data_IF_832206157704
#
_entry.id   IF_832206157704
#
_cell.length_a   1.000
_cell.length_b   1.000
_cell.length_c   1.000
_cell.angle_alpha   90.00
_cell.angle_beta   90.00
_cell.angle_gamma   90.00
#
_symmetry.space_group_name_H-M   'P 1'
#
loop_
_entity.id
_entity.type
_entity.pdbx_description
1 polymer ?
#
# COMPACT_ATOMS: atom_id res chain seq x y z
N UNK A 1 55.48 26.37 5.66
CA UNK A 1 55.88 27.72 5.20
C UNK A 1 54.36 28.14 5.22
N UNK A 2 53.76 28.74 6.16
CA UNK A 2 53.89 30.17 6.85
C UNK A 2 52.83 30.83 5.87
N UNK A 3 51.50 31.35 6.72
CA UNK A 3 50.95 32.28 7.31
C UNK A 3 49.89 33.23 7.24
N UNK A 4 49.12 33.42 7.76
CA UNK A 4 48.19 34.09 8.51
C UNK A 4 46.94 34.61 8.92
N UNK A 5 46.12 34.19 9.59
CA UNK A 5 45.77 35.54 10.77
C UNK A 5 44.50 36.38 10.61
N UNK A 6 43.65 36.48 11.26
CA UNK A 6 42.95 36.79 12.26
C UNK A 6 42.47 38.38 11.46
N UNK A 7 40.74 38.95 11.89
CA UNK A 7 40.63 39.59 13.13
C UNK A 7 38.81 39.42 12.54
N UNK A 8 37.81 40.41 13.12
CA UNK A 8 37.76 40.52 14.63
C UNK A 8 36.15 40.84 14.18
N UNK A 9 35.56 40.47 15.75
CA UNK A 9 33.96 40.65 16.18
C UNK A 9 34.02 42.35 16.25
N UNK A 10 32.66 42.65 15.87
CA UNK A 10 31.96 43.61 16.78
C UNK A 10 30.42 43.54 16.77
N UNK A 11 30.40 43.54 18.39
CA UNK A 11 28.69 43.50 18.68
C UNK A 11 28.04 45.05 18.84
N UNK A 12 26.46 44.86 18.00
CA UNK A 12 26.09 46.26 18.44
C UNK A 12 24.72 45.96 19.41
N UNK A 13 24.42 45.71 20.27
CA UNK A 13 23.17 45.88 21.04
C UNK A 13 22.03 47.47 20.49
N UNK A 14 21.10 47.32 20.23
CA UNK A 14 20.02 48.26 20.45
C UNK A 14 19.04 48.04 21.06
N UNK A 15 18.71 47.75 22.20
CA UNK A 15 17.47 48.06 22.94
C UNK A 15 16.55 49.10 23.07
N UNK A 16 15.45 48.90 23.06
CA UNK A 16 14.32 49.81 23.11
C UNK A 16 13.19 49.21 24.10
N UNK A 17 12.78 49.60 25.41
CA UNK A 17 12.00 49.80 26.00
C UNK A 17 10.69 50.35 25.65
N UNK A 18 9.32 49.61 26.02
CA UNK A 18 8.12 50.26 26.85
C UNK A 18 7.40 50.41 26.19
N UNK A 19 6.27 49.73 26.37
CA UNK A 19 4.74 50.44 26.86
C UNK A 19 3.61 49.57 28.03
N UNK A 20 3.69 49.61 28.82
CA UNK A 20 2.67 48.66 29.27
C UNK A 20 1.30 49.78 29.30
N UNK A 21 -0.07 48.27 29.75
CA UNK A 21 -0.93 48.51 30.54
C UNK A 21 -2.21 48.81 29.52
N UNK A 22 -3.14 47.89 29.11
CA UNK A 22 -4.59 48.47 29.65
C UNK A 22 -5.11 47.16 30.33
N UNK A 23 -5.56 46.54 31.44
CA UNK A 23 -6.40 45.82 31.93
C UNK A 23 -7.83 45.59 31.28
N UNK A 24 -8.19 45.01 30.90
CA UNK A 24 -10.24 44.95 30.65
C UNK A 24 -10.26 43.52 31.11
N UNK A 25 -11.05 43.20 32.47
CA UNK A 25 -12.06 42.28 32.74
C UNK A 25 -13.08 42.55 32.12
N UNK A 26 -13.27 40.65 31.56
CA UNK A 26 -14.99 40.36 31.58
C UNK A 26 -14.74 38.89 31.58
N UNK A 27 -15.76 38.58 32.55
CA UNK A 27 -16.50 37.49 32.94
C UNK A 27 -16.75 36.25 32.25
N UNK A 28 -16.62 35.43 32.30
CA UNK A 28 -17.79 34.28 32.38
C UNK A 28 -18.34 33.88 30.71
N UNK A 29 -18.24 32.87 30.53
CA UNK A 29 -19.35 31.59 30.11
C UNK A 29 -18.56 30.17 29.65
N UNK A 30 -18.49 29.80 31.23
CA UNK A 30 -17.91 28.07 30.38
C UNK A 30 -19.44 26.91 29.36
N UNK A 31 -18.85 27.00 28.53
CA UNK A 31 -19.89 26.40 27.49
C UNK A 31 -18.56 24.60 27.42
N UNK A 32 -19.63 23.67 27.86
CA UNK A 32 -19.20 22.61 27.90
C UNK A 32 -18.81 21.98 26.20
N UNK A 33 -17.58 21.96 26.18
CA UNK A 33 -18.03 21.38 24.33
C UNK A 33 -17.76 19.98 24.80
N UNK A 34 -18.53 19.16 24.48
CA UNK A 34 -18.70 17.38 24.71
C UNK A 34 -17.98 17.23 23.51
N UNK A 35 -16.52 16.39 23.92
CA UNK A 35 -15.68 15.39 22.57
C UNK A 35 -16.88 14.95 22.49
N UNK A 36 -17.16 14.55 21.31
CA UNK A 36 -17.61 13.36 20.39
C UNK A 36 -16.58 12.95 20.37
N UNK A 37 -16.66 11.78 20.51
CA UNK A 37 -15.69 11.07 20.23
C UNK A 37 -16.45 10.73 18.69
N UNK A 38 -15.80 10.90 17.38
CA UNK A 38 -16.04 9.51 16.58
C UNK A 38 -15.74 8.75 16.44
N UNK A 39 -16.18 7.91 16.05
CA UNK A 39 -15.89 6.38 16.77
C UNK A 39 -15.58 6.17 15.07
N UNK A 40 -14.61 5.73 14.62
CA UNK A 40 -14.02 5.32 13.59
C UNK A 40 -15.09 4.04 13.54
N UNK A 41 -15.18 4.18 11.64
CA UNK A 41 -16.19 2.96 11.07
C UNK A 41 -15.25 1.63 11.61
N UNK A 42 -15.67 0.88 11.81
CA UNK A 42 -14.99 -0.72 12.03
C UNK A 42 -14.59 -1.15 10.50
N UNK A 43 -13.57 -1.29 10.25
CA UNK A 43 -13.11 -1.85 8.88
C UNK A 43 -13.88 -3.56 8.68
N UNK A 44 -15.42 -3.74 8.70
CA UNK A 44 -15.31 -4.51 7.82
C UNK A 44 -16.26 -4.65 7.00
N UNK A 45 -16.10 -3.64 6.08
CA UNK A 45 -16.76 -3.94 5.01
C UNK A 45 -15.80 -4.25 3.88
N UNK A 46 -15.96 -5.60 3.90
CA UNK A 46 -15.15 -6.69 2.62
C UNK A 46 -15.22 -5.82 1.26
N UNK A 47 -13.60 -5.58 1.03
CA UNK A 47 -13.61 -4.58 0.10
C UNK A 47 -14.95 -5.01 -1.96
N UNK A 48 -16.56 -4.85 -1.45
CA UNK A 48 -16.54 -5.01 -2.61
C UNK A 48 -15.83 -4.20 -3.98
N UNK A 49 -15.61 -4.92 -5.32
CA UNK A 49 -15.29 -4.44 -6.00
C UNK A 49 -16.26 -3.72 -6.68
N UNK A 50 -16.39 -2.80 -7.59
CA UNK A 50 -17.40 -2.15 -8.42
C UNK A 50 -17.85 -3.68 -9.04
N UNK A 51 -18.88 -3.79 -8.84
CA UNK A 51 -19.67 -5.14 -9.73
C UNK A 51 -19.51 -5.19 -11.47
N UNK A 52 -18.47 -5.46 -11.30
CA UNK A 52 -18.05 -5.93 -12.83
C UNK A 52 -18.54 -7.36 -12.94
N UNK A 53 -19.63 -7.12 -14.17
CA UNK A 53 -20.27 -8.54 -14.61
C UNK A 53 -19.97 -9.10 -15.77
N UNK A 54 -17.89 -8.78 -16.41
CA UNK A 54 -17.15 -8.77 -17.12
C UNK A 54 -16.48 -10.51 -16.17
N UNK A 55 -16.66 -11.33 -16.87
CA UNK A 55 -16.08 -12.42 -16.27
C UNK A 55 -14.17 -12.98 -15.61
N UNK A 56 -13.98 -11.54 -17.05
CA UNK A 56 -12.44 -11.78 -17.32
C UNK A 56 -11.77 -11.29 -15.90
N UNK A 57 -12.89 -9.55 -15.59
CA UNK A 57 -12.53 -9.00 -14.29
C UNK A 57 -12.92 -9.67 -12.86
N UNK A 58 -14.21 -10.53 -13.06
CA UNK A 58 -14.52 -11.48 -11.36
C UNK A 58 -13.35 -12.11 -11.74
N UNK A 59 -12.70 -13.08 -12.23
CA UNK A 59 -11.68 -13.65 -12.24
C UNK A 59 -10.45 -13.14 -11.92
N UNK A 60 -9.95 -11.96 -12.45
CA UNK A 60 -8.84 -11.51 -11.97
C UNK A 60 -9.15 -10.80 -10.38
N UNK A 61 -10.27 -10.36 -10.18
CA UNK A 61 -10.68 -9.78 -8.42
C UNK A 61 -10.66 -10.69 -7.88
N UNK A 62 -10.65 -12.09 -7.89
CA UNK A 62 -10.44 -13.31 -7.51
C UNK A 62 -8.99 -14.01 -7.10
N UNK A 63 -8.66 -13.64 -7.96
CA UNK A 63 -7.28 -14.39 -8.26
C UNK A 63 -6.21 -13.96 -7.63
N UNK A 64 -6.03 -12.61 -7.23
CA UNK A 64 -5.73 -12.03 -6.41
C UNK A 64 -5.61 -12.33 -4.87
N UNK A 65 -6.78 -13.35 -4.67
CA UNK A 65 -7.29 -13.79 -3.36
C UNK A 65 -6.21 -14.67 -2.89
N UNK A 66 -5.94 -14.88 -2.24
CA UNK A 66 -5.24 -16.68 -1.96
C UNK A 66 -5.25 -17.06 -0.11
N UNK A 67 -5.48 -18.63 -0.34
CA UNK A 67 -5.75 -18.84 1.68
C UNK A 67 -6.87 -19.47 1.18
N UNK A 68 -7.22 -20.27 2.60
CA UNK A 68 -8.50 -20.86 2.43
C UNK A 68 -9.86 -19.95 2.87
N UNK A 69 -10.61 -19.77 1.95
CA UNK A 69 -12.22 -19.29 2.26
C UNK A 69 -12.91 -19.31 3.11
N UNK A 70 -12.48 -20.18 4.18
CA UNK A 70 -13.00 -20.67 5.30
C UNK A 70 -11.90 -19.86 6.52
N UNK A 71 -11.04 -19.23 5.77
CA UNK A 71 -10.32 -18.29 7.18
C UNK A 71 -11.07 -17.48 7.70
N UNK A 72 -11.07 -17.10 8.97
CA UNK A 72 -11.83 -15.56 9.88
C UNK A 72 -11.35 -14.32 9.39
N UNK A 73 -9.64 -15.11 9.33
CA UNK A 73 -8.72 -13.97 9.59
C UNK A 73 -8.30 -13.34 7.97
N UNK A 74 -8.28 -11.72 7.60
CA UNK A 74 -7.89 -11.72 6.13
C UNK A 74 -6.67 -10.97 6.81
N UNK A 75 -6.01 -10.76 6.01
CA UNK A 75 -4.54 -9.33 5.49
C UNK A 75 -4.73 -8.89 4.09
N UNK A 76 -5.11 -7.85 4.02
CA UNK A 76 -5.20 -6.75 2.97
C UNK A 76 -3.59 -6.20 2.90
N UNK A 77 -3.48 -6.46 1.36
CA UNK A 77 -2.35 -5.47 1.50
C UNK A 77 -1.90 -4.37 0.26
N UNK A 78 -2.27 -3.45 0.89
CA UNK A 78 -2.62 -2.02 0.01
C UNK A 78 -0.78 -2.09 -0.92
N UNK A 79 -0.50 -1.65 -1.85
CA UNK A 79 0.58 -2.07 -2.53
C UNK A 79 0.81 -1.59 -3.91
N UNK A 80 2.14 -0.74 -3.69
CA UNK A 80 2.58 -0.48 -5.48
C UNK A 80 3.93 -1.35 -5.76
N UNK A 81 3.81 -1.51 -7.11
CA UNK A 81 4.78 -2.32 -7.79
C UNK A 81 5.92 -1.57 -8.04
N UNK A 82 6.25 -0.62 -8.35
CA UNK A 82 7.65 0.25 -7.83
C UNK A 82 7.78 0.66 -6.94
N UNK A 83 7.02 0.76 -5.82
CA UNK A 83 7.86 1.12 -4.56
C UNK A 83 8.75 0.50 -4.25
N UNK A 84 9.85 0.97 -3.66
CA UNK A 84 11.30 0.05 -3.28
C UNK A 84 10.83 -0.42 -1.90
N UNK A 85 9.99 0.05 -1.34
CA UNK A 85 9.57 0.06 0.65
C UNK A 85 8.75 -1.45 0.39
N UNK A 86 7.46 -1.85 -0.58
CA UNK A 86 7.14 -2.85 -1.30
C UNK A 86 7.85 -3.91 -1.67
N UNK A 87 8.89 -3.54 -2.66
CA UNK A 87 9.70 -4.99 -2.73
C UNK A 87 10.44 -5.22 -1.35
N UNK A 88 10.86 -4.66 -0.48
CA UNK A 88 11.73 -4.44 0.66
C UNK A 88 10.94 -5.58 1.60
N UNK A 89 9.71 -5.10 1.26
CA UNK A 89 8.47 -6.16 1.92
C UNK A 89 8.37 -7.42 1.57
N UNK A 90 8.13 -8.12 -0.27
CA UNK A 90 8.39 -8.35 -0.73
C UNK A 90 9.26 -9.63 -0.50
N UNK A 91 10.75 -9.34 -0.40
CA UNK A 91 11.84 -9.45 -0.68
C UNK A 91 12.23 -10.47 1.46
N UNK A 92 11.99 -9.48 2.32
CA UNK A 92 12.17 -9.84 3.36
C UNK A 92 10.98 -10.85 4.45
N UNK A 93 9.70 -10.73 3.63
CA UNK A 93 8.66 -11.32 4.67
C UNK A 93 7.41 -11.95 4.20
N UNK A 94 7.53 -11.13 2.75
CA UNK A 94 5.96 -12.27 2.00
C UNK A 94 6.14 -13.46 2.20
N UNK A 95 6.81 -14.59 0.91
CA UNK A 95 7.27 -15.47 1.26
C UNK A 95 7.19 -16.52 2.47
N UNK A 96 7.53 -16.00 3.68
CA UNK A 96 7.37 -16.64 4.93
C UNK A 96 6.47 -16.03 5.42
N UNK A 97 5.62 -15.25 5.71
CA UNK A 97 4.51 -14.78 5.90
C UNK A 97 3.33 -15.37 5.32
N UNK A 98 3.52 -15.72 4.11
CA UNK A 98 2.38 -16.68 3.25
C UNK A 98 2.66 -18.01 3.28
N UNK A 99 3.90 -18.61 3.36
CA UNK A 99 4.14 -19.46 3.99
C UNK A 99 3.20 -20.46 5.38
N UNK A 100 3.95 -19.42 6.30
CA UNK A 100 2.95 -19.75 8.07
C UNK A 100 1.93 -19.41 8.07
N UNK A 101 0.91 -18.69 7.09
CA UNK A 101 -0.28 -18.21 7.47
C UNK A 101 -1.03 -18.27 6.88
N UNK A 102 -1.18 -17.88 5.35
CA UNK A 102 -2.02 -18.41 4.43
C UNK A 102 -1.90 -19.43 4.01
N UNK A 103 -0.63 -20.44 2.99
CA UNK A 103 -1.09 -21.65 2.89
C UNK A 103 -0.94 -22.54 3.76
N UNK A 104 -1.07 -22.17 4.93
CA UNK A 104 -1.76 -22.81 6.33
C UNK A 104 -3.02 -22.99 6.53
N UNK A 105 -3.84 -22.33 5.67
CA UNK A 105 -5.10 -22.12 5.59
C UNK A 105 -5.53 -20.98 6.94
N UNK A 106 -4.44 -20.65 7.49
CA UNK A 106 -5.07 -19.44 8.71
C UNK A 106 -5.29 -17.98 8.60
N UNK A 107 -4.85 -17.95 7.63
CA UNK A 107 -5.25 -16.33 7.06
C UNK A 107 -5.67 -16.37 5.63
N UNK A 108 -6.57 -15.25 5.47
CA UNK A 108 -6.63 -14.81 3.94
C UNK A 108 -6.43 -14.09 3.57
N UNK A 109 -5.50 -13.75 2.24
CA UNK A 109 -4.68 -12.96 1.75
C UNK A 109 -5.59 -11.74 0.46
N UNK A 110 -5.12 -10.46 0.10
CA UNK A 110 -5.61 -10.37 -0.61
C UNK A 110 -4.72 -9.01 -0.78
N UNK A 111 -4.78 -8.71 -2.17
CA UNK A 111 -3.95 -7.65 -2.78
C UNK A 111 -4.39 -6.39 -3.15
N UNK A 112 -4.36 -5.69 -2.99
CA UNK A 112 -4.84 -3.99 -3.17
C UNK A 112 -4.08 -3.29 -4.03
N UNK A 113 -4.25 -3.03 -5.15
CA UNK A 113 -3.33 -2.50 -6.03
C UNK A 113 -3.72 -0.39 -5.86
N UNK A 114 -2.36 0.69 -5.52
CA UNK A 114 -2.28 1.23 -5.12
C UNK A 114 -1.24 2.32 -5.76
N UNK A 115 -1.25 2.12 -7.09
CA UNK A 115 -0.17 2.70 -7.63
C UNK A 115 -0.13 4.11 -7.61
N UNK A 116 1.16 4.66 -7.48
CA UNK A 116 1.64 5.79 -6.42
C UNK A 116 1.69 6.77 -7.56
N UNK A 117 0.81 8.02 -8.02
CA UNK A 117 1.62 8.70 -9.70
C UNK A 117 2.70 9.17 -9.90
N UNK A 118 3.43 9.56 -8.91
CA UNK A 118 4.87 9.58 -9.21
C UNK A 118 6.06 8.47 -9.54
N UNK A 119 5.08 7.80 -9.44
CA UNK A 119 6.04 5.85 -10.27
C UNK A 119 5.60 5.50 -11.55
N UNK A 120 5.85 6.01 -12.56
CA UNK A 120 5.71 6.24 -14.01
C UNK A 120 5.36 4.70 -14.37
N UNK A 121 5.92 3.46 -14.16
CA UNK A 121 5.53 2.11 -14.27
C UNK A 121 4.47 1.71 -13.39
N UNK A 122 4.24 2.27 -12.35
CA UNK A 122 3.50 1.37 -11.38
C UNK A 122 2.01 0.65 -12.01
N UNK A 123 1.56 1.82 -12.20
CA UNK A 123 0.34 1.32 -13.04
C UNK A 123 0.20 0.50 -14.20
N UNK A 124 1.23 0.81 -14.64
CA UNK A 124 1.11 -0.09 -16.17
C UNK A 124 1.27 -1.65 -15.55
N UNK A 125 2.55 -2.10 -14.46
CA UNK A 125 2.58 -3.06 -13.61
C UNK A 125 1.73 -3.72 -12.92
N UNK A 126 0.66 -2.43 -12.39
CA UNK A 126 -0.33 -3.49 -11.94
C UNK A 126 -1.62 -3.88 -13.27
N UNK A 127 -1.61 -3.28 -14.29
CA UNK A 127 -2.32 -3.90 -15.04
C UNK A 127 -1.88 -4.74 -15.81
N UNK A 128 -0.79 -4.92 -15.96
CA UNK A 128 0.07 -6.62 -16.60
C UNK A 128 -0.35 -7.37 -15.47
N UNK A 129 0.00 -7.24 -14.31
CA UNK A 129 -0.37 -7.86 -12.70
C UNK A 129 -2.00 -8.63 -13.06
N UNK A 130 -2.61 -7.92 -13.27
CA UNK A 130 -4.47 -7.96 -13.57
C UNK A 130 -4.85 -8.81 -14.27
N UNK A 131 -3.83 -8.19 -15.65
CA UNK A 131 -4.34 -9.40 -17.08
C UNK A 131 -3.76 -10.64 -16.95
N UNK A 132 -2.88 -11.03 -15.92
CA UNK A 132 -2.32 -12.23 -15.54
C UNK A 132 -2.81 -12.71 -14.78
N UNK A 133 -3.73 -11.64 -13.83
CA UNK A 133 -4.95 -12.67 -12.62
C UNK A 133 -5.88 -12.75 -13.24
N UNK A 134 -6.53 -12.52 -14.57
CA UNK A 134 -7.90 -12.94 -15.54
C UNK A 134 -7.28 -14.46 -16.22
N UNK A 135 -6.33 -14.61 -16.44
CA UNK A 135 -5.49 -16.17 -16.40
C UNK A 135 -5.22 -17.06 -15.48
N UNK A 136 -5.67 -16.74 -14.08
CA UNK A 136 -5.34 -17.15 -12.90
C UNK A 136 -3.91 -17.12 -12.36
N UNK A 137 -2.71 -16.56 -12.40
CA UNK A 137 -1.19 -16.56 -12.80
C UNK A 137 -1.21 -14.82 -11.96
N UNK A 138 -1.80 -14.24 -11.31
CA UNK A 138 -1.90 -13.38 -10.24
C UNK A 138 -0.26 -13.16 -9.18
N UNK A 139 -0.44 -14.46 -8.64
CA UNK A 139 0.91 -14.34 -7.52
C UNK A 139 2.00 -14.73 -8.39
N UNK A 140 2.12 -15.34 -9.78
CA UNK A 140 3.17 -15.62 -10.34
C UNK A 140 3.58 -14.44 -10.88
N UNK A 141 3.02 -13.66 -11.35
CA UNK A 141 3.20 -12.29 -12.10
C UNK A 141 3.49 -11.69 -10.99
N UNK A 142 2.91 -11.06 -9.87
CA UNK A 142 3.24 -10.79 -8.54
C UNK A 142 4.68 -10.81 -8.32
N UNK A 143 4.83 -11.89 -7.96
CA UNK A 143 6.64 -12.32 -7.80
C UNK A 143 7.12 -12.12 -8.77
N UNK A 144 7.15 -12.06 -9.94
CA UNK A 144 8.37 -11.93 -10.93
C UNK A 144 8.41 -10.45 -11.37
N UNK A 145 7.79 -9.97 -11.14
CA UNK A 145 7.20 -8.20 -10.88
C UNK A 145 7.92 -7.53 -10.23
N UNK A 146 8.04 -7.88 -9.07
CA UNK A 146 8.80 -7.31 -7.69
C UNK A 146 10.36 -7.86 -7.87
N UNK A 147 10.48 -9.53 -7.91
CA UNK A 147 11.85 -10.01 -8.35
C UNK A 147 12.82 -9.44 -9.48
N UNK A 148 11.93 -8.78 -10.71
CA UNK A 148 12.55 -7.58 -11.20
C UNK A 148 12.92 -6.18 -11.29
N UNK A 149 12.33 -5.91 -9.86
CA UNK A 149 11.97 -4.17 -10.06
C UNK A 149 12.97 -3.75 -10.27
N UNK A 150 14.46 -4.18 -9.66
CA UNK A 150 15.70 -3.36 -9.99
C UNK A 150 15.89 -3.16 -11.32
N UNK A 151 15.24 -4.08 -12.12
CA UNK A 151 15.41 -3.47 -13.89
C UNK A 151 14.78 -3.17 -14.07
N UNK A 152 13.65 -2.93 -13.67
CA UNK A 152 12.83 -2.05 -15.02
C UNK A 152 11.84 -0.71 -13.90
N UNK A 153 12.11 -0.31 -12.98
CA UNK A 153 11.40 0.42 -12.37
C UNK A 153 11.95 2.01 -12.61
N UNK A 154 13.35 2.28 -13.59
CA UNK A 154 13.63 3.03 -13.90
C UNK A 154 13.86 3.38 -15.81
N UNK A 155 12.92 2.41 -16.05
CA UNK A 155 12.54 2.21 -17.26
C UNK A 155 11.62 3.10 -17.93
N UNK A 156 12.23 4.20 -19.35
CA UNK A 156 10.99 5.10 -19.52
C UNK A 156 9.81 3.96 -19.98
N UNK A 157 9.84 3.13 -20.48
CA UNK A 157 8.94 1.89 -20.87
C UNK A 157 9.10 0.37 -20.41
N UNK A 158 8.29 0.11 -19.28
CA UNK A 158 8.89 -1.25 -19.06
C UNK A 158 7.91 -2.36 -19.63
N UNK A 159 7.15 -1.96 -20.18
CA UNK A 159 6.21 -2.83 -21.13
C UNK A 159 6.50 -4.45 -21.44
N UNK A 160 7.96 -3.57 -22.37
CA UNK A 160 8.56 -5.38 -22.89
C UNK A 160 9.10 -6.40 -22.15
N UNK A 161 9.77 -5.80 -20.77
CA UNK A 161 10.01 -6.70 -19.82
C UNK A 161 8.93 -7.38 -18.73
N UNK A 162 7.84 -6.76 -18.65
CA UNK A 162 6.24 -7.02 -18.24
C UNK A 162 5.85 -8.43 -19.10
N UNK A 163 6.20 -8.19 -20.40
CA UNK A 163 5.98 -9.58 -21.36
C UNK A 163 6.21 -10.45 -21.20
N UNK A 164 7.75 -10.29 -21.05
CA UNK A 164 8.93 -11.21 -20.86
C UNK A 164 8.68 -11.71 -19.65
N UNK A 165 8.66 -11.29 -18.15
CA UNK A 165 8.33 -11.91 -17.03
C UNK A 165 6.86 -12.86 -17.14
N UNK A 166 6.13 -12.55 -18.05
CA UNK A 166 4.53 -12.94 -17.93
C UNK A 166 4.71 -14.41 -18.63
N UNK A 167 5.60 -14.31 -19.69
CA UNK A 167 5.62 -15.69 -20.52
C UNK A 167 6.93 -16.22 -19.50
N UNK A 168 7.61 -16.34 -18.52
CA UNK A 168 8.15 -16.52 -17.36
C UNK A 168 7.15 -17.23 -16.47
N UNK A 169 6.67 -16.33 -16.29
CA UNK A 169 5.31 -16.65 -15.23
C UNK A 169 4.10 -18.06 -15.70
N UNK A 170 3.83 -18.11 -16.79
CA UNK A 170 3.42 -19.23 -18.00
C UNK A 170 1.91 -18.81 -18.06
N UNK A 171 2.28 -16.99 -18.61
CA UNK A 171 0.76 -16.51 -18.94
C UNK A 171 0.83 -16.10 -20.49
N UNK A 172 -0.13 -16.42 -20.95
CA UNK A 172 -0.72 -16.47 -22.24
C UNK A 172 -0.71 -14.78 -22.70
N UNK A 173 0.84 -14.67 -23.26
CA UNK A 173 1.42 -12.92 -23.83
C UNK A 173 0.46 -12.55 -24.29
N UNK A 174 -0.49 -13.12 -25.94
CA UNK A 174 -1.34 -12.45 -26.41
C UNK A 174 -2.35 -12.00 -25.82
N UNK A 175 -3.05 -13.15 -24.96
CA UNK A 175 -4.42 -12.52 -24.19
C UNK A 175 -3.85 -11.22 -23.36
N UNK A 176 -2.85 -11.59 -22.66
CA UNK A 176 -2.17 -10.48 -21.94
C UNK A 176 -1.99 -8.85 -22.74
N UNK A 177 -1.51 -9.11 -23.99
CA UNK A 177 -1.29 -8.07 -24.44
C UNK A 177 -3.23 -7.19 -24.91
N UNK A 178 -3.78 -8.02 -25.54
CA UNK A 178 -4.93 -7.83 -25.88
C UNK A 178 -5.62 -7.19 -24.26
N UNK A 179 -5.43 -7.66 -23.21
CA UNK A 179 -6.25 -7.63 -22.09
C UNK A 179 -5.63 -5.58 -21.44
N UNK A 180 -3.93 -5.79 -21.70
CA UNK A 180 -3.36 -4.32 -21.25
C UNK A 180 -4.02 -3.64 -22.48
N UNK A 181 -4.22 -3.52 -24.01
CA UNK A 181 -4.14 -2.45 -24.64
C UNK A 181 -5.53 -2.27 -24.52
N UNK A 182 -6.56 -3.29 -23.85
CA UNK A 182 -7.58 -2.82 -24.47
C UNK A 182 -8.42 -1.98 -22.41
N UNK A 183 -7.23 -1.94 -21.77
CA UNK A 183 -7.29 -1.16 -20.12
C UNK A 183 -8.20 -1.75 -19.39
N UNK A 184 -8.67 -3.22 -19.53
CA UNK A 184 -9.73 -3.92 -19.20
C UNK A 184 -9.89 -3.67 -17.76
N UNK A 185 -8.63 -3.92 -16.79
CA UNK A 185 -8.33 -3.89 -15.68
C UNK A 185 -8.40 -2.73 -14.86
N UNK A 186 -8.17 -1.23 -15.59
CA UNK A 186 -8.09 -0.20 -14.46
C UNK A 186 -9.57 0.02 -14.12
N UNK A 187 -10.64 0.34 -14.63
CA UNK A 187 -11.52 0.32 -13.61
C UNK A 187 -11.09 -0.43 -12.28
N UNK A 188 -10.72 -1.62 -12.27
CA UNK A 188 -10.71 -2.07 -11.12
C UNK A 188 -8.96 -1.67 -9.88
N UNK A 189 -8.02 -1.71 -11.09
CA UNK A 189 -7.25 -0.66 -10.33
C UNK A 189 -7.66 0.96 -9.52
N UNK A 190 -8.28 1.70 -10.48
CA UNK A 190 -9.04 3.21 -9.52
C UNK A 190 -9.40 2.84 -8.68
N UNK A 191 -10.65 1.51 -8.66
CA UNK A 191 -11.34 1.31 -7.65
C UNK A 191 -11.02 0.93 -6.29
N UNK A 192 -9.84 -0.03 -6.71
CA UNK A 192 -9.02 -0.55 -5.28
C UNK A 192 -7.74 0.64 -4.80
N UNK A 193 -7.15 1.30 -5.37
CA UNK A 193 -6.74 3.03 -4.76
C UNK A 193 -7.92 4.01 -3.94
N UNK A 194 -8.73 4.29 -4.83
CA UNK A 194 -10.07 4.95 -4.36
C UNK A 194 -10.40 4.41 -2.71
N UNK A 195 -10.70 2.99 -2.87
CA UNK A 195 -10.93 2.44 -1.33
C UNK A 195 -9.96 2.71 -0.51
N UNK A 196 -8.70 1.97 -1.06
CA UNK A 196 -7.43 2.35 -0.04
C UNK A 196 -7.39 3.63 0.48
N UNK A 197 -7.21 4.83 -0.07
CA UNK A 197 -7.77 6.49 0.27
C UNK A 197 -8.31 6.13 1.14
N UNK A 198 -9.84 5.38 1.04
CA UNK A 198 -10.78 6.20 1.91
C UNK A 198 -10.44 5.08 3.24
N UNK A 199 -9.78 4.13 3.37
CA UNK A 199 -9.85 3.42 4.41
C UNK A 199 -8.56 4.11 5.04
N UNK A 200 -8.08 4.99 4.21
CA UNK A 200 -6.90 5.97 5.72
C UNK A 200 -5.64 5.53 5.16
N UNK A 201 -4.82 4.72 3.97
CA UNK A 201 -3.79 4.31 3.35
C UNK A 201 -3.34 5.45 2.82
N UNK A 202 -2.08 6.21 3.14
CA UNK A 202 -1.41 7.30 3.11
C UNK A 202 -0.17 6.48 2.53
N UNK A 203 0.35 5.18 2.71
CA UNK A 203 1.59 4.92 2.38
C UNK A 203 1.71 3.42 1.66
N UNK A 204 2.62 3.17 1.48
CA UNK A 204 2.43 1.68 0.95
C UNK A 204 4.38 1.46 1.53
N UNK A 205 4.09 -0.44 1.58
CA UNK A 205 3.31 -0.90 1.49
C UNK A 205 2.30 -0.71 3.19
N UNK A 206 1.24 -0.73 3.03
CA UNK A 206 0.10 -0.74 4.28
C UNK A 206 -0.52 -1.87 4.27
N UNK A 207 -1.06 -2.61 5.11
CA UNK A 207 -1.79 -3.49 5.93
C UNK A 207 -2.68 -3.81 6.62
N UNK A 208 -3.79 -4.31 6.10
CA UNK A 208 -4.95 -4.36 6.92
C UNK A 208 -5.24 -6.04 7.37
N UNK A 209 -5.56 -5.90 8.97
CA UNK A 209 -5.46 -6.85 9.59
C UNK A 209 -6.44 -6.88 11.09
N UNK A 210 -7.65 -7.61 10.50
CA UNK A 210 -8.80 -7.19 11.59
C UNK A 210 -8.73 -5.63 11.53
N UNK A 211 -9.45 -5.02 12.71
CA UNK A 211 -9.72 -3.55 12.57
C UNK A 211 -7.86 -2.25 12.48
N UNK A 212 -6.46 -3.41 12.25
CA UNK A 212 -5.60 -2.82 12.69
C UNK A 212 -5.43 -2.23 10.93
N UNK A 213 -4.63 -0.91 11.19
CA UNK A 213 -4.06 -0.41 9.79
C UNK A 213 -2.62 -0.20 10.03
N UNK A 214 -1.80 -1.25 8.87
CA UNK A 214 -0.61 -0.89 9.62
C UNK A 214 0.66 -0.44 8.30
N UNK A 215 1.29 0.76 8.22
CA UNK A 215 1.59 1.58 7.26
C UNK A 215 3.41 0.90 7.11
N UNK A 216 3.49 1.13 5.70
CA UNK A 216 5.40 1.03 6.02
C UNK A 216 6.04 -0.59 5.83
N UNK A 217 7.46 -1.16 5.78
CA UNK A 217 7.64 -1.91 5.81
C UNK A 217 7.35 -2.85 7.25
N UNK A 218 6.24 -3.90 7.14
CA UNK A 218 6.31 -4.70 8.69
C UNK A 218 7.40 -5.59 8.55
N UNK A 219 8.53 -5.77 9.50
CA UNK A 219 9.59 -7.09 9.80
C UNK A 219 8.52 -8.10 10.16
N UNK A 220 9.28 -9.48 9.89
CA UNK A 220 8.69 -10.83 10.53
C UNK A 220 7.48 -11.10 11.60
N UNK A 221 8.56 -10.26 12.12
CA UNK A 221 7.96 -10.65 13.79
C UNK A 221 7.06 -9.93 14.28
N UNK A 222 6.75 -8.33 13.63
CA UNK A 222 5.58 -7.90 14.59
C UNK A 222 4.42 -7.83 13.39
N UNK A 223 4.66 -8.43 12.58
CA UNK A 223 3.44 -8.70 11.57
C UNK A 223 3.29 -10.14 11.90
N UNK A 224 3.94 -11.54 12.56
CA UNK A 224 3.50 -12.32 13.49
C UNK A 224 2.43 -12.17 14.76
N UNK A 225 3.11 -11.09 15.63
CA UNK A 225 2.36 -11.03 16.75
C UNK A 225 1.41 -10.09 16.29
N UNK A 226 1.01 -9.69 15.22
CA UNK A 226 -0.46 -8.68 14.99
C UNK A 226 -1.70 -9.94 14.15
N UNK A 227 -0.68 -11.18 13.58
CA UNK A 227 -1.33 -12.25 13.10
C UNK A 227 -2.09 -12.78 14.13
N UNK A 228 -0.89 -13.21 14.69
CA UNK A 228 -1.59 -14.51 15.75
C UNK A 228 -2.48 -13.61 16.77
N UNK A 229 -2.07 -12.47 16.99
CA UNK A 229 -3.51 -11.67 18.06
C UNK A 229 -4.76 -11.70 17.38
N UNK A 230 -4.69 -11.30 16.07
CA UNK A 230 -6.19 -11.51 15.42
C UNK A 230 -6.33 -13.19 14.94
N UNK A 231 -5.90 -14.08 15.02
CA UNK A 231 -6.25 -15.15 15.21
C UNK A 231 -6.95 -15.36 16.46
N UNK A 232 -6.27 -15.02 17.42
CA UNK A 232 -6.78 -15.81 18.78
C UNK A 232 -8.00 -14.84 19.47
N UNK A 233 -7.97 -14.08 18.67
CA UNK A 233 -9.79 -13.22 18.70
C UNK A 233 -10.61 -13.43 18.07
N UNK A 234 -10.41 -14.15 16.89
CA UNK A 234 -11.44 -14.64 15.84
C UNK A 234 -12.14 -16.22 16.15
N UNK A 235 -11.68 -16.56 17.37
CA UNK A 235 -12.59 -17.90 17.48
C UNK A 235 -13.62 -17.66 18.11
#
# INVERSE_FOLDING_TARGET
>A
MSHYLRFIALALLAACKGAENARADTTSAAEKAGAAAAASPAPGAAASAPSSTDPLVVRADSARIRGNPAAKVWMIIASDFQCPYCKMWHDSADMAIRREYVDNGKVRLAFINYPIASHQNALPAAEHAMCAAAQNKFWEMHDAIFGAQEKWAAMPNATPLFEELAQGAGVDVTALRACVSSHKMRPLIDADHEKALRAGVRATPSFFIGSQLLEGVQMPADLRKVLDAALAGAK
#
